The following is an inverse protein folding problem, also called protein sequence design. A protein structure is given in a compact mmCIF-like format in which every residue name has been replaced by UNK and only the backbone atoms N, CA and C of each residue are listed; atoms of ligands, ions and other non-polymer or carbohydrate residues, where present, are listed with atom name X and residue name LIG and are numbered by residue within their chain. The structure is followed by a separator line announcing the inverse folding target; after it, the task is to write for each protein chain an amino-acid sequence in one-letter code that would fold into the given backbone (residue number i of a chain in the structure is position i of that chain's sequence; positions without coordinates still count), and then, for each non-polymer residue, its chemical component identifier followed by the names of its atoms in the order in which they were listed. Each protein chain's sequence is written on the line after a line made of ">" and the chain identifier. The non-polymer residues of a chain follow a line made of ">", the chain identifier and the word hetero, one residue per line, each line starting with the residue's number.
data_IF_118718288453
#
_entry.id   IF_118718288453
#
_cell.length_a   1.000
_cell.length_b   1.000
_cell.length_c   1.000
_cell.angle_alpha   90.00
_cell.angle_beta   90.00
_cell.angle_gamma   90.00
#
_symmetry.space_group_name_H-M   'P 1'
#
loop_
_entity.id
_entity.type
_entity.pdbx_description
1 polymer ?
#
# COMPACT_ATOMS: atom_id res chain seq x y z
N UNK A 1 -7.86 19.76 -5.49
CA UNK A 1 -7.67 20.71 -6.43
C UNK A 1 -7.98 19.43 -7.86
N UNK A 2 -8.82 18.63 -7.77
CA UNK A 2 -8.79 17.29 -9.32
C UNK A 2 -10.15 17.17 -9.92
N UNK A 3 -11.40 17.64 -8.74
CA UNK A 3 -12.45 17.32 -9.47
C UNK A 3 -13.53 18.74 -9.76
N UNK A 4 -12.77 19.32 -10.73
CA UNK A 4 -13.29 20.37 -11.88
C UNK A 4 -12.91 20.12 -12.92
N UNK A 5 -12.33 19.19 -13.43
CA UNK A 5 -11.96 19.14 -15.18
C UNK A 5 -12.74 18.02 -15.55
N UNK A 6 -13.32 17.05 -14.74
CA UNK A 6 -14.12 15.75 -16.01
C UNK A 6 -15.39 16.22 -16.15
N UNK A 7 -16.43 17.44 -15.52
CA UNK A 7 -17.71 17.63 -16.01
C UNK A 7 -17.81 18.45 -16.95
N UNK A 8 -16.77 19.47 -16.86
CA UNK A 8 -16.76 20.72 -17.98
C UNK A 8 -16.22 19.96 -19.81
N UNK A 9 -15.86 18.68 -19.50
CA UNK A 9 -15.55 17.97 -21.01
C UNK A 9 -16.96 17.54 -21.79
N UNK A 10 -17.88 17.23 -20.44
CA UNK A 10 -19.36 16.16 -21.23
C UNK A 10 -20.44 17.19 -21.52
N UNK A 11 -20.29 19.09 -21.43
CA UNK A 11 -21.10 19.87 -21.56
C UNK A 11 -21.11 20.20 -23.02
N UNK A 12 -19.40 20.01 -23.74
CA UNK A 12 -19.75 20.39 -25.08
C UNK A 12 -20.46 19.73 -26.26
N UNK A 13 -20.50 17.68 -25.38
CA UNK A 13 -21.06 17.12 -26.20
C UNK A 13 -22.46 17.10 -26.35
N UNK A 14 -23.05 17.58 -25.66
CA UNK A 14 -24.89 18.01 -25.17
C UNK A 14 -25.12 19.19 -26.26
N UNK A 15 -24.04 19.99 -26.62
CA UNK A 15 -24.40 20.94 -27.64
C UNK A 15 -24.48 20.82 -28.63
N UNK A 16 -24.19 19.94 -29.01
CA UNK A 16 -23.91 19.77 -30.81
C UNK A 16 -25.04 18.70 -31.34
N UNK A 17 -25.68 17.57 -29.97
CA UNK A 17 -26.38 16.80 -30.37
C UNK A 17 -28.00 17.21 -30.37
N UNK A 18 -28.53 19.03 -30.69
CA UNK A 18 -29.48 19.67 -31.42
C UNK A 18 -30.11 19.70 -32.15
N UNK A 19 -29.21 19.03 -33.51
CA UNK A 19 -29.70 19.28 -34.75
C UNK A 19 -30.15 17.77 -35.64
N UNK A 20 -30.49 17.03 -35.01
CA UNK A 20 -30.73 15.63 -36.19
C UNK A 20 -32.27 15.14 -35.37
N UNK A 21 -33.04 15.00 -35.63
CA UNK A 21 -34.54 14.22 -34.93
C UNK A 21 -33.81 13.21 -34.09
N UNK A 22 -34.66 13.37 -32.92
CA UNK A 22 -35.23 12.58 -32.05
C UNK A 22 -34.66 11.48 -31.25
N UNK A 23 -33.76 11.68 -30.16
CA UNK A 23 -33.75 10.58 -29.03
C UNK A 23 -35.11 11.10 -28.05
N UNK A 24 -35.76 10.09 -27.78
CA UNK A 24 -36.83 9.92 -26.69
C UNK A 24 -36.55 10.38 -26.05
N UNK A 25 -37.67 11.16 -24.86
CA UNK A 25 -37.13 11.59 -23.79
C UNK A 25 -36.18 10.33 -23.04
N UNK A 26 -37.20 9.07 -22.65
CA UNK A 26 -37.15 7.71 -22.78
C UNK A 26 -35.58 7.55 -22.71
N UNK A 27 -34.89 6.99 -24.19
CA UNK A 27 -33.63 6.78 -24.68
C UNK A 27 -32.29 7.80 -23.74
N UNK A 28 -32.78 9.32 -23.56
CA UNK A 28 -31.87 10.21 -22.79
C UNK A 28 -31.92 9.56 -21.57
N UNK A 29 -33.23 9.61 -21.27
CA UNK A 29 -33.11 9.05 -19.23
C UNK A 29 -32.37 7.32 -19.61
N UNK A 30 -32.30 6.87 -20.36
CA UNK A 30 -31.59 5.13 -20.02
C UNK A 30 -29.92 5.39 -20.52
N UNK A 31 -29.98 6.31 -20.92
CA UNK A 31 -28.08 6.97 -21.53
C UNK A 31 -27.99 7.17 -19.99
N UNK A 32 -28.46 8.62 -19.21
CA UNK A 32 -28.15 8.81 -18.23
C UNK A 32 -28.40 8.04 -17.14
N UNK A 33 -28.84 7.02 -17.23
CA UNK A 33 -29.00 6.29 -15.84
C UNK A 33 -28.06 5.22 -15.88
N UNK A 34 -27.56 4.91 -17.05
CA UNK A 34 -26.62 3.88 -17.76
C UNK A 34 -24.94 4.70 -17.62
N UNK A 35 -24.83 5.97 -17.79
CA UNK A 35 -23.64 6.52 -17.52
C UNK A 35 -23.47 7.05 -15.89
N UNK A 36 -24.37 7.44 -15.42
CA UNK A 36 -24.59 7.42 -13.73
C UNK A 36 -24.46 6.31 -12.68
N UNK A 37 -24.69 4.69 -13.36
CA UNK A 37 -24.74 3.41 -12.58
C UNK A 37 -23.42 3.07 -13.21
N UNK A 38 -22.74 3.43 -14.46
CA UNK A 38 -21.19 3.16 -14.71
C UNK A 38 -20.45 4.15 -13.68
N UNK A 39 -20.65 5.34 -13.27
CA UNK A 39 -19.91 6.49 -12.82
C UNK A 39 -19.70 5.96 -11.35
N UNK A 40 -21.39 5.01 -10.78
CA UNK A 40 -21.17 4.25 -9.34
C UNK A 40 -20.20 3.49 -9.06
N UNK A 41 -20.52 2.76 -10.51
CA UNK A 41 -19.95 1.23 -10.72
C UNK A 41 -18.04 1.49 -10.64
N UNK A 42 -17.81 2.76 -11.17
CA UNK A 42 -16.17 3.38 -11.28
C UNK A 42 -16.50 3.58 -10.10
N UNK A 43 -16.91 4.50 -9.23
CA UNK A 43 -16.48 5.43 -8.14
C UNK A 43 -16.61 3.78 -6.54
N UNK A 44 -17.30 2.94 -6.90
CA UNK A 44 -16.49 1.53 -5.68
C UNK A 44 -15.68 1.16 -5.89
N UNK A 45 -15.12 1.21 -7.49
CA UNK A 45 -13.88 0.11 -7.66
C UNK A 45 -12.83 1.07 -7.01
N UNK A 46 -12.79 2.41 -7.17
CA UNK A 46 -12.09 4.00 -6.43
C UNK A 46 -11.78 3.08 -4.57
N UNK A 47 -12.85 3.03 -4.00
CA UNK A 47 -13.23 2.67 -2.02
C UNK A 47 -11.89 1.76 -2.10
N UNK A 48 -11.39 1.68 -0.67
CA UNK A 48 -10.10 1.06 -0.25
C UNK A 48 -11.59 0.37 0.43
N UNK A 49 -11.92 -1.16 0.45
CA UNK A 49 -12.52 -2.29 1.04
C UNK A 49 -11.80 -1.98 2.77
N UNK A 50 -12.87 -1.80 3.57
CA UNK A 50 -12.07 -1.55 5.04
C UNK A 50 -11.82 -2.75 5.31
N UNK A 51 -10.42 -2.77 5.82
CA UNK A 51 -9.80 -3.91 5.96
C UNK A 51 -10.10 -4.17 8.29
N UNK A 52 -10.33 -5.25 8.33
CA UNK A 52 -10.46 -5.73 10.04
C UNK A 52 -9.18 -5.75 10.15
N UNK A 53 -7.81 -5.32 9.98
CA UNK A 53 -6.62 -5.59 10.56
C UNK A 53 -6.03 -4.27 10.34
N UNK A 54 -5.01 -3.61 11.62
CA UNK A 54 -4.26 -3.00 11.22
C UNK A 54 -3.07 -3.17 11.12
N UNK A 55 -2.02 -2.42 11.03
CA UNK A 55 -0.45 -2.66 11.21
C UNK A 55 0.20 -1.37 12.33
N UNK A 56 0.44 -2.84 13.20
CA UNK A 56 0.82 -2.30 14.25
C UNK A 56 2.51 -2.34 14.18
N UNK A 57 3.24 -1.60 14.96
CA UNK A 57 4.71 -0.85 15.29
C UNK A 57 4.83 -0.34 16.32
N UNK A 58 6.26 -0.30 16.62
CA UNK A 58 6.68 0.18 18.01
C UNK A 58 6.15 1.89 18.00
N UNK A 59 5.95 2.24 19.60
CA UNK A 59 5.41 3.40 19.51
C UNK A 59 6.92 4.42 19.82
N UNK A 60 7.99 3.54 19.93
CA UNK A 60 9.24 4.24 20.48
C UNK A 60 10.77 3.41 20.02
N UNK A 61 11.78 4.01 20.12
CA UNK A 61 12.98 4.11 19.37
C UNK A 61 13.60 2.61 19.63
N UNK A 62 13.76 1.40 18.57
CA UNK A 62 14.14 0.24 18.85
C UNK A 62 15.50 0.71 18.34
N UNK A 63 16.06 -0.39 19.25
CA UNK A 63 17.81 -0.19 20.48
C UNK A 63 18.62 -1.40 20.18
N UNK A 64 19.45 -1.39 19.68
CA UNK A 64 20.35 -2.51 19.59
C UNK A 64 21.64 -1.87 19.32
N UNK A 65 23.44 -3.20 19.53
CA UNK A 65 24.23 -2.59 19.73
C UNK A 65 25.29 -3.30 18.00
N UNK A 66 25.84 -2.84 17.86
CA UNK A 66 26.69 -2.38 16.38
C UNK A 66 27.03 -3.87 16.63
N UNK A 67 27.12 -4.77 15.25
CA UNK A 67 27.60 -6.02 14.84
C UNK A 67 26.73 -7.40 15.48
N UNK A 68 25.12 -6.87 16.04
CA UNK A 68 24.11 -7.67 16.05
C UNK A 68 23.24 -7.61 15.42
N UNK A 69 22.37 -9.24 15.38
CA UNK A 69 21.02 -9.49 14.88
C UNK A 69 20.38 -8.50 15.45
N UNK A 70 19.06 -7.83 14.57
CA UNK A 70 18.21 -7.12 15.28
C UNK A 70 16.56 -7.95 14.54
N UNK A 71 15.73 -7.80 14.72
CA UNK A 71 14.35 -8.10 14.63
C UNK A 71 13.33 -6.60 14.85
N UNK A 72 13.08 -6.09 13.50
CA UNK A 72 12.39 -4.92 13.48
C UNK A 72 10.82 -4.98 13.67
N UNK A 73 10.35 -4.79 15.12
CA UNK A 73 8.86 -5.38 15.01
C UNK A 73 7.32 -4.83 14.41
N UNK A 74 6.71 -5.75 13.32
CA UNK A 74 5.76 -4.98 12.63
C UNK A 74 4.77 -6.26 12.45
N UNK A 75 3.67 -6.31 12.86
CA UNK A 75 2.66 -7.29 12.85
C UNK A 75 1.43 -6.65 12.49
N UNK A 76 0.16 -7.61 12.20
CA UNK A 76 -0.96 -7.24 11.98
C UNK A 76 -1.85 -7.72 13.20
N UNK A 77 -2.88 -6.79 13.69
CA UNK A 77 -3.65 -6.54 14.67
C UNK A 77 -5.59 -6.92 13.98
N UNK A 78 -6.23 -7.95 14.55
CA UNK A 78 -5.53 -9.40 14.80
C UNK A 78 -4.79 -9.65 13.57
N UNK A 79 -4.87 -11.11 14.27
CA UNK A 79 -3.77 -12.27 13.88
C UNK A 79 -4.20 -12.19 12.45
N UNK A 80 -3.84 -11.97 11.56
CA UNK A 80 -4.26 -12.18 9.86
C UNK A 80 -3.42 -12.35 8.93
N UNK A 81 -3.39 -13.49 8.28
CA UNK A 81 -2.21 -14.26 6.87
C UNK A 81 -2.00 -13.42 6.34
N UNK A 82 -0.72 -12.95 6.16
CA UNK A 82 0.07 -11.55 5.48
C UNK A 82 0.28 -12.68 3.91
N UNK A 83 0.48 -14.00 3.83
CA UNK A 83 1.33 -14.47 2.68
C UNK A 83 0.80 -13.61 0.96
N UNK A 84 -0.39 -13.76 1.02
CA UNK A 84 -0.86 -12.97 -0.22
C UNK A 84 -0.69 -11.71 -0.44
N UNK A 85 -0.10 -11.11 0.81
CA UNK A 85 0.00 -9.30 0.40
C UNK A 85 1.18 -9.27 0.16
N UNK A 86 1.56 -7.72 -0.32
CA UNK A 86 2.63 -7.32 -1.09
C UNK A 86 3.18 -6.96 0.47
N UNK A 87 4.51 -6.59 0.72
CA UNK A 87 5.29 -6.24 1.73
C UNK A 87 6.21 -5.37 0.92
N UNK A 88 6.71 -4.09 1.29
CA UNK A 88 7.91 -3.11 0.87
C UNK A 88 8.48 -2.46 2.28
N UNK A 89 9.98 -2.96 2.07
CA UNK A 89 10.94 -2.29 3.34
C UNK A 89 11.52 -1.30 2.71
N UNK A 90 11.56 -0.60 3.30
CA UNK A 90 12.31 0.67 3.16
C UNK A 90 13.62 1.80 4.03
N UNK A 91 14.24 1.69 4.00
CA UNK A 91 15.37 2.56 4.89
C UNK A 91 15.27 3.94 4.57
N UNK A 92 14.99 4.76 5.08
CA UNK A 92 14.67 6.17 3.92
C UNK A 92 13.82 6.23 3.00
N UNK A 93 14.72 6.27 2.22
CA UNK A 93 13.66 6.13 0.53
C UNK A 93 14.01 4.66 -0.44
N UNK A 94 14.80 3.91 0.15
CA UNK A 94 15.77 2.87 -0.66
C UNK A 94 14.84 1.91 0.05
N UNK A 95 14.62 1.36 -0.99
CA UNK A 95 13.46 -0.04 -1.11
C UNK A 95 14.82 -1.37 -1.03
N UNK A 96 14.87 -1.52 0.37
CA UNK A 96 15.69 -3.40 0.95
C UNK A 96 14.87 -4.12 0.84
N UNK A 97 13.80 -4.34 0.74
CA UNK A 97 13.51 -5.67 0.94
C UNK A 97 11.81 -5.85 0.14
N UNK A 98 11.43 -6.53 -0.79
CA UNK A 98 10.17 -6.64 -1.37
C UNK A 98 9.85 -8.28 -1.02
N UNK A 99 8.48 -8.30 -1.07
CA UNK A 99 7.67 -9.15 -0.79
C UNK A 99 6.98 -9.41 -1.55
N UNK A 100 6.31 -10.32 -2.67
CA UNK A 100 4.89 -9.92 -3.64
C UNK A 100 4.93 -11.67 -4.51
N UNK A 101 3.52 -12.32 -4.15
CA UNK A 101 3.53 -13.60 -4.95
C UNK A 101 4.39 -14.42 -4.63
N UNK A 102 4.91 -14.53 -3.33
CA UNK A 102 6.06 -16.02 -3.31
C UNK A 102 7.56 -15.49 -3.44
N UNK A 103 7.41 -14.38 -4.18
CA UNK A 103 8.93 -13.59 -4.84
C UNK A 103 9.28 -12.81 -3.66
N UNK A 104 10.63 -13.02 -3.52
CA UNK A 104 11.68 -12.25 -2.61
C UNK A 104 12.92 -11.30 -3.63
N UNK A 105 12.64 -10.23 -3.48
CA UNK A 105 13.43 -9.23 -4.24
C UNK A 105 13.93 -8.38 -2.44
N UNK A 106 15.64 -8.21 -3.11
CA UNK A 106 16.67 -7.06 -2.25
C UNK A 106 17.10 -6.52 -2.87
N UNK A 107 17.50 -4.92 -2.16
CA UNK A 107 18.86 -4.45 -2.47
C UNK A 107 20.35 -5.11 -2.74
N UNK A 108 21.09 -5.11 -3.69
CA UNK A 108 22.30 -5.76 -3.34
C UNK A 108 23.22 -5.28 -2.15
N UNK A 109 23.34 -4.17 -1.23
CA UNK A 109 23.72 -3.91 0.02
C UNK A 109 22.91 -4.76 1.16
N UNK A 110 22.19 -4.90 1.37
CA UNK A 110 20.89 -5.61 1.81
C UNK A 110 20.35 -7.28 1.63
N UNK A 111 21.08 -7.54 0.71
CA UNK A 111 20.74 -9.20 0.19
C UNK A 111 21.08 -10.29 1.04
N UNK A 112 22.22 -9.63 1.53
CA UNK A 112 22.51 -11.11 2.91
C UNK A 112 21.93 -10.61 4.47
N UNK A 113 21.85 -9.13 4.41
CA UNK A 113 21.49 -8.64 5.65
C UNK A 113 20.33 -8.80 6.17
N UNK A 114 18.86 -8.46 4.89
CA UNK A 114 17.61 -8.55 5.45
C UNK A 114 16.89 -9.86 5.13
N UNK A 115 15.84 -10.17 5.82
CA UNK A 115 14.58 -11.52 5.68
C UNK A 115 14.00 -11.05 6.24
N UNK A 116 12.49 -12.05 5.63
CA UNK A 116 11.43 -11.87 6.28
C UNK A 116 10.99 -13.32 6.51
N UNK A 117 10.38 -13.53 7.57
CA UNK A 117 9.78 -14.90 8.11
C UNK A 117 8.63 -15.56 7.02
N UNK A 118 8.67 -16.36 5.81
CA UNK A 118 7.68 -16.79 5.41
C UNK A 118 6.61 -17.59 6.29
N UNK A 119 6.80 -18.22 6.88
CA UNK A 119 6.33 -19.05 7.71
C UNK A 119 5.50 -18.07 9.13
N UNK A 120 6.08 -16.99 9.42
CA UNK A 120 5.79 -15.55 10.57
C UNK A 120 4.46 -14.87 9.55
N UNK A 121 4.78 -14.61 8.81
CA UNK A 121 3.56 -13.86 7.72
C UNK A 121 2.07 -14.55 7.74
N UNK A 122 2.09 -16.23 7.72
CA UNK A 122 1.13 -16.31 7.63
C UNK A 122 0.09 -16.33 9.39
N UNK A 123 0.88 -15.51 9.93
CA UNK A 123 0.41 -15.14 11.08
C UNK A 123 0.36 -13.49 11.61
N UNK A 124 0.68 -13.07 10.54
CA UNK A 124 0.58 -11.48 10.30
C UNK A 124 1.98 -10.75 10.43
N UNK A 125 2.32 -11.46 11.37
CA UNK A 125 3.98 -11.01 11.62
C UNK A 125 5.03 -10.82 10.28
N UNK A 126 5.41 -9.28 10.11
CA UNK A 126 5.49 -8.74 9.00
C UNK A 126 7.52 -8.19 8.87
N UNK A 127 7.59 -8.67 10.51
CA UNK A 127 8.69 -8.30 11.13
C UNK A 127 10.34 -8.61 10.36
N UNK A 128 10.53 -7.83 9.69
CA UNK A 128 12.63 -8.21 8.79
C UNK A 128 13.42 -8.42 9.90
N UNK A 129 14.36 -9.29 10.19
CA UNK A 129 15.52 -9.82 10.56
C UNK A 129 16.62 -9.05 9.76
N UNK A 130 17.06 -7.93 10.12
CA UNK A 130 18.35 -7.11 9.65
C UNK A 130 19.64 -7.50 10.60
N UNK A 131 20.62 -8.10 9.94
CA UNK A 131 21.58 -8.78 10.20
C UNK A 131 23.25 -7.91 10.57
N UNK A 132 23.95 -8.12 11.08
CA UNK A 132 25.03 -7.13 11.72
C UNK A 132 25.21 -6.44 11.25
N UNK A 133 24.04 -5.72 12.23
CA UNK A 133 23.77 -4.19 12.17
C UNK A 133 25.04 -2.93 12.42
N UNK A 134 25.33 -2.35 11.90
CA UNK A 134 26.15 -0.95 11.66
C UNK A 134 25.64 0.37 12.18
N UNK A 135 26.79 1.05 12.72
CA UNK A 135 26.20 2.32 13.06
C UNK A 135 25.27 3.08 11.93
N UNK A 136 25.61 3.22 10.64
CA UNK A 136 25.27 3.67 9.56
C UNK A 136 23.64 3.05 9.27
N UNK A 137 22.62 2.03 10.27
CA UNK A 137 21.62 1.46 9.57
C UNK A 137 21.05 2.27 11.15
N UNK A 138 21.07 2.89 11.37
CA UNK A 138 20.70 4.30 12.46
C UNK A 138 19.99 4.89 11.34
N UNK A 139 18.27 4.98 11.78
CA UNK A 139 17.13 5.84 11.10
C UNK A 139 16.05 5.29 10.91
N UNK A 140 15.05 5.68 9.98
CA UNK A 140 13.98 5.17 9.69
C UNK A 140 13.79 4.33 8.52
N UNK A 141 13.04 3.02 9.56
CA UNK A 141 12.44 2.26 8.52
C UNK A 141 11.01 2.06 8.19
N UNK A 142 10.48 1.96 6.81
CA UNK A 142 9.56 2.31 6.67
C UNK A 142 9.16 0.49 5.67
N UNK A 143 7.95 0.44 6.87
CA UNK A 143 7.38 -1.13 6.10
C UNK A 143 5.75 -0.20 5.84
N UNK A 144 5.63 -0.68 4.44
CA UNK A 144 4.45 -0.40 3.05
C UNK A 144 4.24 -1.70 2.85
N UNK A 145 2.27 -2.26 3.45
CA UNK A 145 1.85 -3.12 3.10
C UNK A 145 0.54 -2.57 2.09
N UNK A 146 0.54 -3.72 0.69
CA UNK A 146 -0.37 -3.78 0.10
C UNK A 146 -1.47 -4.61 0.12
N UNK A 147 -2.62 -4.15 0.36
CA UNK A 147 -3.64 -5.50 0.34
C UNK A 147 -4.83 -5.03 -0.50
N UNK A 148 -4.93 -5.80 -1.69
CA UNK A 148 -6.56 -5.17 -2.32
C UNK A 148 -5.83 -3.49 -3.12
N UNK A 149 -6.63 -2.80 -2.86
CA UNK A 149 -6.83 -1.73 -3.61
C UNK A 149 -6.22 -0.63 -2.37
N UNK A 150 -5.54 -1.06 -0.86
CA UNK A 150 -5.26 -0.35 0.18
C UNK A 150 -3.94 -0.32 0.38
N UNK A 151 -2.79 0.79 1.25
CA UNK A 151 -1.85 0.92 1.51
C UNK A 151 -2.14 0.98 3.32
N UNK A 152 -1.53 -0.10 4.18
CA UNK A 152 -0.43 0.92 5.45
C UNK A 152 0.59 1.11 5.09
N UNK A 153 1.07 1.68 6.11
CA UNK A 153 2.48 2.36 6.24
C UNK A 153 2.34 2.45 7.68
N UNK A 154 4.09 1.84 8.00
CA UNK A 154 4.12 1.72 9.70
C UNK A 154 5.70 1.78 9.73
N UNK A 155 5.79 2.73 10.52
CA UNK A 155 7.58 3.38 10.65
C UNK A 155 8.12 3.16 12.06
N UNK A 156 9.63 2.47 11.66
CA UNK A 156 10.29 2.40 12.98
C UNK A 156 11.57 3.01 12.90
N UNK A 157 11.83 3.69 14.14
CA UNK A 157 13.21 4.27 14.51
C UNK A 157 14.24 3.42 14.79
N UNK A 158 15.09 2.64 14.07
CA UNK A 158 16.63 1.87 14.53
C UNK A 158 17.33 3.00 15.24
N UNK A 159 17.94 2.91 16.64
CA UNK A 159 19.28 3.55 16.80
C UNK A 159 20.32 2.17 17.54
N UNK A 160 20.83 2.82 16.58
CA UNK A 160 22.27 1.53 17.23
C UNK A 160 23.33 2.41 17.83
N UNK A 161 23.60 1.51 19.26
CA UNK A 161 24.54 1.87 20.14
C UNK A 161 26.21 1.43 19.39
N UNK A 162 27.04 2.16 20.25
CA UNK A 162 28.59 2.13 20.09
C UNK A 162 29.23 1.04 20.69
#
# INVERSE_FOLDING_TARGET
>A
MLFCRVILSQLSVLLQWRSSGGISLIWSLILFHYHSLACMVKAAKCLCPAQDFRLVVPTGPVRTDSGSDIILPVHLSPETNAVSMEIRWFKGTELIYQYKNGQEMRNNDYKNRVSVSIQELRRGNLAPTLRNVQQSDSGDYTCKLFHDRCQKTGVIHLQVRK
#
